data_IF_204000589713
#
_entry.id   IF_204000589713
#
_cell.length_a   1.000
_cell.length_b   1.000
_cell.length_c   1.000
_cell.angle_alpha   90.00
_cell.angle_beta   90.00
_cell.angle_gamma   90.00
#
_symmetry.space_group_name_H-M   'P 1'
#
loop_
_entity.id
_entity.type
_entity.pdbx_description
1 polymer ?
#
# COMPACT_ATOMS: atom_id res chain seq x y z
N UNK A 1 -12.26 14.05 10.49
CA UNK A 1 -12.45 14.75 11.92
C UNK A 1 -13.68 14.77 12.27
N UNK A 2 -13.49 14.77 13.47
CA UNK A 2 -15.16 14.55 14.13
C UNK A 2 -15.63 15.76 14.26
N UNK A 3 -17.01 16.05 13.78
CA UNK A 3 -17.69 16.65 13.44
C UNK A 3 -17.29 17.74 11.60
N UNK A 4 -16.75 16.89 10.77
CA UNK A 4 -16.09 17.50 9.46
C UNK A 4 -16.63 16.24 8.48
N UNK A 5 -17.77 15.77 8.07
CA UNK A 5 -17.95 14.48 7.24
C UNK A 5 -17.32 14.57 5.76
N UNK A 6 -17.04 15.84 5.88
CA UNK A 6 -16.23 15.97 4.20
C UNK A 6 -14.61 15.59 4.19
N UNK A 7 -13.75 15.24 5.43
CA UNK A 7 -12.94 14.95 5.68
C UNK A 7 -13.11 13.21 6.37
N UNK A 8 -14.39 12.59 6.18
CA UNK A 8 -14.34 11.00 6.29
C UNK A 8 -13.61 10.27 5.74
N UNK A 9 -12.64 9.82 5.89
CA UNK A 9 -11.89 8.64 5.20
C UNK A 9 -12.79 6.95 4.51
N UNK A 10 -13.08 7.10 3.17
CA UNK A 10 -14.21 6.06 2.45
C UNK A 10 -12.97 5.10 2.33
N UNK A 11 -12.94 3.57 2.88
CA UNK A 11 -11.77 2.66 1.91
C UNK A 11 -12.72 3.03 0.37
N UNK A 12 -11.67 2.23 -0.33
CA UNK A 12 -12.23 1.75 -2.05
C UNK A 12 -12.14 0.71 -2.32
N UNK A 13 -12.88 -0.29 -2.60
CA UNK A 13 -12.49 -1.30 -3.25
C UNK A 13 -12.09 -2.00 -1.98
N UNK A 14 -10.78 -2.98 -2.32
CA UNK A 14 -10.21 -3.73 -1.18
C UNK A 14 -9.78 -3.28 0.00
N UNK A 15 -8.96 -2.17 -0.76
CA UNK A 15 -7.86 -1.62 1.00
C UNK A 15 -7.50 -0.06 0.53
N UNK A 16 -7.92 0.53 -0.45
CA UNK A 16 -7.38 1.80 -1.26
C UNK A 16 -7.97 3.16 -0.31
N UNK A 17 -7.34 4.03 -0.09
CA UNK A 17 -7.93 5.34 0.32
C UNK A 17 -7.29 6.53 -0.15
N UNK A 18 -7.93 7.84 -0.06
CA UNK A 18 -7.44 9.00 -0.05
C UNK A 18 -7.03 10.03 0.75
N UNK A 19 -6.04 10.12 1.53
CA UNK A 19 -6.16 11.05 2.64
C UNK A 19 -4.92 12.03 2.52
N UNK A 20 -5.49 13.51 3.07
CA UNK A 20 -4.84 14.66 2.68
C UNK A 20 -4.79 15.15 0.99
N UNK A 21 -4.49 16.77 0.73
CA UNK A 21 -4.46 16.84 -0.74
C UNK A 21 -2.82 17.82 -0.90
N UNK A 22 -2.11 17.43 -1.09
CA UNK A 22 -0.74 18.38 -1.53
C UNK A 22 -1.14 19.78 -2.75
N UNK A 23 -2.11 18.94 -3.18
CA UNK A 23 -2.18 20.00 -4.69
C UNK A 23 -3.56 21.21 -4.00
N UNK A 24 -4.44 20.95 -2.88
CA UNK A 24 -4.85 21.70 -1.90
C UNK A 24 -5.36 21.54 -0.68
N UNK A 25 -3.61 21.88 -0.02
CA UNK A 25 -4.17 21.70 1.27
C UNK A 25 -4.91 22.60 2.43
N UNK A 26 -5.74 23.46 2.37
CA UNK A 26 -6.73 24.16 2.73
C UNK A 26 -7.97 23.50 2.57
N UNK A 27 -8.07 22.27 1.22
CA UNK A 27 -9.09 21.19 0.85
C UNK A 27 -8.86 19.91 1.22
N UNK A 28 -9.23 19.72 2.51
CA UNK A 28 -8.58 18.25 2.75
C UNK A 28 -10.01 17.14 3.03
N UNK A 29 -11.04 17.51 1.35
CA UNK A 29 -11.89 16.40 1.53
C UNK A 29 -11.10 15.25 0.55
N UNK A 30 -11.93 14.13 0.85
CA UNK A 30 -11.63 12.73 0.35
C UNK A 30 -12.76 12.19 -0.78
N UNK A 31 -13.79 13.17 -0.92
CA UNK A 31 -14.71 12.60 -1.83
C UNK A 31 -14.56 13.51 -2.58
N UNK A 32 -14.64 12.96 -3.79
CA UNK A 32 -14.54 13.27 -5.36
C UNK A 32 -13.30 13.27 -6.11
N UNK A 33 -12.41 12.11 -5.24
CA UNK A 33 -10.87 11.79 -5.72
C UNK A 33 -10.82 10.15 -5.15
N UNK A 34 -9.74 9.93 -5.89
CA UNK A 34 -9.48 8.25 -6.03
C UNK A 34 -8.12 8.48 -6.19
N UNK A 35 -7.54 6.76 -5.93
CA UNK A 35 -6.68 6.34 -6.36
C UNK A 35 -5.91 6.28 -8.35
N UNK A 36 -5.32 7.24 -8.73
CA UNK A 36 -4.75 7.32 -10.25
C UNK A 36 -4.39 6.65 -10.94
N UNK A 37 -3.43 5.81 -10.44
CA UNK A 37 -2.49 4.56 -10.31
C UNK A 37 -1.57 4.16 -8.82
N UNK A 38 -1.13 3.06 -9.49
CA UNK A 38 -0.45 2.10 -8.31
C UNK A 38 0.64 1.04 -9.04
N UNK A 39 1.80 1.51 -8.62
CA UNK A 39 2.72 -0.13 -9.10
C UNK A 39 3.25 -0.40 -7.89
N UNK A 40 3.73 -2.15 -7.64
CA UNK A 40 4.22 -2.55 -7.09
C UNK A 40 5.54 -3.20 -6.70
N UNK A 41 6.37 -3.13 -6.17
CA UNK A 41 7.34 -3.36 -5.70
C UNK A 41 7.53 -4.94 -5.56
N UNK A 42 8.22 -6.10 -5.92
CA UNK A 42 8.97 -7.10 -4.97
C UNK A 42 9.22 -6.99 -4.09
N UNK A 43 9.73 -6.83 -3.08
CA UNK A 43 10.67 -6.60 -2.06
C UNK A 43 11.41 -8.05 -1.60
N UNK A 44 10.69 -8.69 -1.60
CA UNK A 44 11.68 -10.61 -1.62
C UNK A 44 12.39 -10.65 -2.52
N UNK A 45 12.39 -10.05 -3.75
CA UNK A 45 13.57 -10.20 -4.59
C UNK A 45 14.46 -9.32 -4.47
N UNK A 46 14.65 -7.98 -4.01
CA UNK A 46 15.38 -7.23 -3.84
C UNK A 46 16.06 -7.75 -2.57
N UNK A 47 15.44 -8.53 -1.30
CA UNK A 47 16.16 -9.13 -0.20
C UNK A 47 17.32 -10.29 -0.73
N UNK A 48 16.55 -11.35 -1.69
CA UNK A 48 17.44 -12.10 -2.25
C UNK A 48 18.66 -11.60 -3.09
N UNK A 49 18.56 -11.06 -3.77
CA UNK A 49 19.84 -9.95 -4.29
C UNK A 49 20.69 -9.64 -3.37
N UNK A 50 20.21 -8.72 -2.42
CA UNK A 50 21.41 -8.28 -1.60
C UNK A 50 21.79 -9.06 -0.68
N UNK A 51 21.11 -10.51 0.06
CA UNK A 51 22.31 -11.79 0.71
C UNK A 51 22.71 -10.85 1.86
N UNK A 52 21.79 -10.23 2.67
CA UNK A 52 21.91 -10.13 4.00
C UNK A 52 22.60 -8.80 4.09
N UNK A 53 23.03 -8.09 2.78
CA UNK A 53 23.73 -6.92 2.90
C UNK A 53 22.78 -5.59 2.95
N UNK A 54 22.64 -5.00 3.86
CA UNK A 54 21.32 -3.87 4.47
C UNK A 54 21.56 -2.68 3.05
N UNK A 55 22.70 -2.30 2.99
CA UNK A 55 23.56 -1.50 2.20
C UNK A 55 22.88 -1.44 0.50
N UNK A 56 23.37 -2.45 0.55
CA UNK A 56 22.63 -3.26 -0.72
C UNK A 56 21.40 -3.27 -1.68
N UNK A 57 20.61 -3.64 -0.06
CA UNK A 57 19.63 -3.83 0.07
C UNK A 57 18.92 -2.00 -0.06
N UNK A 58 18.81 -1.38 0.66
CA UNK A 58 18.90 0.45 0.58
C UNK A 58 18.66 0.75 -0.80
N UNK A 59 19.61 0.69 -1.07
CA UNK A 59 20.14 1.35 -2.54
C UNK A 59 19.52 0.19 -3.45
N UNK A 60 19.49 -0.78 -3.33
CA UNK A 60 18.28 -0.95 -4.96
C UNK A 60 16.53 -0.82 -4.32
N UNK A 61 16.33 -0.64 -3.45
CA UNK A 61 14.85 -0.14 -2.90
C UNK A 61 14.80 1.52 -3.43
N UNK A 62 16.03 1.99 -3.23
CA UNK A 62 15.94 3.55 -3.79
C UNK A 62 15.97 3.36 -5.14
N UNK A 63 16.51 2.67 -5.82
CA UNK A 63 16.31 2.37 -7.73
C UNK A 63 15.15 2.16 -7.52
N UNK A 64 15.03 1.19 -7.51
CA UNK A 64 12.89 0.63 -7.63
C UNK A 64 12.11 1.75 -7.29
N UNK A 65 11.81 2.62 -6.06
CA UNK A 65 11.56 4.10 -6.02
C UNK A 65 11.39 4.97 -6.93
N UNK A 66 12.80 5.09 -7.59
CA UNK A 66 13.07 6.06 -8.74
C UNK A 66 11.89 5.54 -9.65
N UNK A 67 12.51 4.53 -10.14
CA UNK A 67 11.66 3.25 -11.85
C UNK A 67 10.03 3.62 -11.00
N UNK A 68 9.65 3.40 -10.71
CA UNK A 68 7.83 3.91 -9.79
C UNK A 68 7.97 5.08 -9.57
N UNK A 69 8.17 5.71 -9.41
CA UNK A 69 8.02 7.19 -9.51
C UNK A 69 7.82 7.85 -11.01
N UNK A 70 9.03 7.38 -11.71
CA UNK A 70 8.41 7.69 -13.26
C UNK A 70 7.99 7.02 -13.48
N UNK A 71 7.36 5.95 -13.50
CA UNK A 71 6.60 5.11 -14.24
C UNK A 71 4.96 5.84 -13.71
N UNK A 72 4.76 5.96 -12.57
CA UNK A 72 3.72 6.54 -12.08
C UNK A 72 3.10 8.18 -13.02
N UNK A 73 4.42 8.81 -13.24
CA UNK A 73 4.53 9.99 -13.59
C UNK A 73 4.19 10.17 -14.88
N UNK A 74 4.90 9.37 -15.73
CA UNK A 74 4.42 8.63 -17.24
C UNK A 74 2.74 8.60 -17.38
N UNK A 75 2.09 7.52 -16.58
CA UNK A 75 0.92 7.12 -16.41
C UNK A 75 0.23 8.74 -16.09
N UNK A 76 0.81 9.36 -15.24
CA UNK A 76 0.03 10.83 -14.64
C UNK A 76 -0.40 11.67 -16.32
N UNK A 77 0.96 11.70 -16.99
CA UNK A 77 1.14 12.50 -17.94
C UNK A 77 0.15 12.34 -19.25
N UNK A 78 -0.30 11.04 -19.26
CA UNK A 78 -0.91 10.40 -20.07
C UNK A 78 -2.50 10.27 -20.15
N UNK A 79 -2.48 10.26 -18.37
CA UNK A 79 -3.97 10.64 -17.86
C UNK A 79 -4.43 12.04 -18.08
N UNK A 80 -3.80 13.30 -18.06
CA UNK A 80 -3.87 14.32 -17.94
C UNK A 80 -4.37 15.22 -19.41
N UNK A 81 -3.51 14.34 -19.99
CA UNK A 81 -3.79 14.53 -22.01
C UNK A 81 -5.72 13.93 -22.33
N UNK A 82 -5.81 13.31 -21.42
CA UNK A 82 -7.41 12.53 -21.78
C UNK A 82 -8.35 14.15 -21.32
N UNK A 83 -9.37 14.08 -22.38
CA UNK A 83 -10.61 15.04 -21.83
C UNK A 83 -11.68 15.00 -21.19
N UNK A 84 -12.63 15.66 -21.04
CA UNK A 84 -13.49 15.11 -20.15
C UNK A 84 -14.55 14.33 -20.47
N UNK A 85 -14.73 14.40 -21.98
CA UNK A 85 -15.86 13.54 -22.79
C UNK A 85 -15.10 12.05 -23.06
N UNK A 86 -13.99 12.04 -22.42
CA UNK A 86 -13.31 10.27 -22.22
C UNK A 86 -13.60 9.95 -21.21
N UNK A 87 -14.16 10.82 -20.10
CA UNK A 87 -14.91 10.23 -19.01
C UNK A 87 -16.01 10.40 -18.44
N UNK A 88 -16.87 10.75 -19.01
CA UNK A 88 -18.62 11.49 -18.88
C UNK A 88 -18.89 11.49 -17.94
N UNK A 89 -19.10 9.81 -17.52
CA UNK A 89 -19.86 9.87 -15.76
C UNK A 89 -18.71 10.68 -14.48
N UNK A 90 -17.66 10.59 -15.05
CA UNK A 90 -16.41 10.71 -13.84
C UNK A 90 -16.68 12.43 -13.85
N UNK A 91 -15.82 12.64 -14.85
CA UNK A 91 -15.51 14.14 -15.15
C UNK A 91 -16.83 14.88 -15.55
N UNK A 92 -17.70 14.26 -17.02
CA UNK A 92 -18.59 15.37 -17.37
C UNK A 92 -19.62 15.52 -16.21
N UNK A 93 -20.19 14.62 -15.67
CA UNK A 93 -21.53 14.92 -14.42
C UNK A 93 -20.71 15.29 -13.43
N UNK A 94 -19.70 15.76 -12.76
CA UNK A 94 -19.15 16.15 -11.78
C UNK A 94 -18.79 15.74 -10.42
N UNK A 95 -18.58 14.26 -10.89
CA UNK A 95 -18.10 13.45 -9.77
C UNK A 95 -16.53 13.52 -9.11
N UNK A 96 -16.15 13.89 -10.23
CA UNK A 96 -14.46 14.29 -9.44
C UNK A 96 -14.53 15.46 -8.85
N UNK A 97 -13.55 15.61 -7.84
CA UNK A 97 -13.36 16.71 -7.57
C UNK A 97 -13.19 18.30 -8.55
N UNK A 98 -13.90 19.21 -9.06
CA UNK A 98 -14.43 20.29 -9.55
C UNK A 98 -13.55 20.33 -10.74
N UNK A 99 -14.20 19.04 -10.98
CA UNK A 99 -14.65 18.54 -12.58
C UNK A 99 -15.93 19.30 -13.65
N UNK A 100 -16.40 19.81 -12.74
CA UNK A 100 -17.42 20.32 -13.20
C UNK A 100 -17.41 21.90 -13.63
N UNK A 101 -16.39 22.23 -13.28
CA UNK A 101 -15.32 23.57 -13.77
C UNK A 101 -14.99 23.58 -15.46
N UNK A 102 -14.72 22.40 -15.70
CA UNK A 102 -14.16 21.52 -17.30
C UNK A 102 -15.13 21.74 -18.43
N UNK A 103 -15.16 22.29 -19.20
CA UNK A 103 -15.97 22.06 -20.74
C UNK A 103 -16.01 20.33 -21.06
N UNK A 104 -16.65 20.29 -21.83
CA UNK A 104 -16.19 18.71 -22.29
C UNK A 104 -14.87 18.08 -22.89
N UNK A 105 -14.77 19.58 -23.83
CA UNK A 105 -13.29 19.30 -24.63
C UNK A 105 -11.66 19.64 -23.91
N UNK A 106 -12.42 19.74 -22.78
CA UNK A 106 -11.09 20.21 -22.29
C UNK A 106 -10.23 19.25 -21.70
N UNK A 107 -8.68 19.43 -21.35
CA UNK A 107 -7.71 18.19 -20.58
C UNK A 107 -8.42 18.23 -19.45
N UNK A 108 -8.20 16.59 -18.71
CA UNK A 108 -8.38 16.96 -17.25
C UNK A 108 -7.27 16.73 -16.19
N UNK A 109 -6.42 17.51 -16.70
CA UNK A 109 -5.21 17.99 -15.87
C UNK A 109 -5.70 18.90 -14.64
N UNK A 110 -6.11 19.86 -14.96
CA UNK A 110 -6.19 20.38 -13.54
C UNK A 110 -7.14 19.91 -12.45
N UNK A 111 -7.99 19.11 -12.96
CA UNK A 111 -9.09 18.68 -11.95
C UNK A 111 -7.60 16.88 -10.85
N UNK A 112 -7.39 16.22 -12.03
CA UNK A 112 -6.47 14.73 -12.00
C UNK A 112 -5.23 14.96 -10.67
N UNK A 113 -4.54 15.99 -10.70
CA UNK A 113 -3.32 16.89 -9.48
C UNK A 113 -4.07 16.03 -8.34
N UNK A 114 -5.61 16.54 -8.18
CA UNK A 114 -6.28 15.80 -6.62
C UNK A 114 -5.97 14.45 -6.35
N UNK A 115 -6.01 13.57 -7.70
CA UNK A 115 -6.03 12.16 -6.69
C UNK A 115 -4.74 11.54 -6.60
N UNK A 116 -4.57 10.66 -6.11
CA UNK A 116 -3.53 9.68 -6.15
C UNK A 116 -2.36 8.90 -6.58
N UNK A 117 -0.94 8.97 -6.28
CA UNK A 117 0.01 8.00 -6.94
C UNK A 117 0.59 6.95 -6.31
N UNK A 118 0.20 6.03 -5.91
CA UNK A 118 0.68 5.05 -5.11
C UNK A 118 1.83 3.67 -5.49
N UNK A 119 2.93 4.02 -4.53
CA UNK A 119 3.86 2.81 -4.68
C UNK A 119 3.34 1.82 -3.57
N UNK A 120 3.31 0.36 -3.83
CA UNK A 120 2.73 -1.03 -3.53
C UNK A 120 4.08 -1.58 -3.05
N UNK A 121 3.95 -2.20 -2.17
CA UNK A 121 4.87 -3.58 -2.06
C UNK A 121 4.34 -4.96 -1.22
N UNK A 122 4.72 -5.71 -1.79
CA UNK A 122 4.63 -7.23 -1.51
C UNK A 122 5.59 -8.08 -0.50
N UNK A 123 5.43 -8.96 0.43
CA UNK A 123 6.26 -9.44 0.86
C UNK A 123 7.46 -9.32 2.34
N UNK A 124 7.16 -8.48 2.40
CA UNK A 124 7.67 -7.43 3.79
C UNK A 124 8.17 -9.15 4.52
N UNK A 125 7.65 -10.01 4.77
CA UNK A 125 8.35 -11.21 5.79
C UNK A 125 9.48 -12.07 4.66
N UNK A 126 8.92 -12.59 3.79
CA UNK A 126 9.90 -13.04 3.09
C UNK A 126 11.27 -12.23 2.84
N UNK A 127 10.88 -11.05 2.48
CA UNK A 127 12.05 -9.92 2.65
C UNK A 127 13.03 -10.13 3.68
N UNK A 128 12.68 -9.63 4.98
CA UNK A 128 13.02 -10.26 6.16
C UNK A 128 13.67 -11.03 6.12
N UNK A 129 13.13 -12.04 6.28
CA UNK A 129 14.02 -13.62 5.94
C UNK A 129 15.27 -13.86 4.95
N UNK A 130 15.37 -13.01 4.18
CA UNK A 130 16.05 -12.82 2.85
C UNK A 130 17.06 -12.09 3.04
N UNK A 131 17.15 -10.73 4.16
CA UNK A 131 17.79 -10.52 4.66
C UNK A 131 18.67 -10.73 5.88
N UNK A 132 17.54 -11.23 6.67
CA UNK A 132 18.38 -11.30 8.72
C UNK A 132 18.11 -12.93 9.18
N UNK A 133 17.23 -14.28 7.91
CA UNK A 133 16.89 -15.34 8.24
C UNK A 133 15.49 -15.62 9.14
N UNK A 134 14.63 -14.38 9.55
CA UNK A 134 13.82 -13.77 10.18
C UNK A 134 12.79 -12.82 10.13
N UNK A 135 11.49 -13.63 10.14
CA UNK A 135 10.34 -12.56 9.86
C UNK A 135 9.96 -11.74 10.72
N UNK A 136 8.97 -10.59 10.64
CA UNK A 136 8.62 -9.52 12.06
C UNK A 136 7.71 -10.02 13.02
N UNK A 137 7.31 -11.49 12.26
CA UNK A 137 6.58 -12.07 13.49
C UNK A 137 7.20 -12.98 14.47
N UNK A 138 8.65 -12.82 13.98
CA UNK A 138 9.80 -14.23 14.82
C UNK A 138 10.17 -13.33 16.36
N UNK A 139 10.98 -12.09 15.67
CA UNK A 139 11.48 -11.07 16.34
C UNK A 139 11.72 -9.82 16.28
N UNK A 140 12.06 -9.22 17.44
CA UNK A 140 11.69 -7.73 17.84
C UNK A 140 12.79 -6.99 16.63
N UNK A 141 13.95 -7.86 16.64
CA UNK A 141 14.78 -7.39 15.52
C UNK A 141 13.97 -7.16 13.70
N UNK A 142 13.67 -8.39 13.68
CA UNK A 142 13.05 -8.35 12.23
C UNK A 142 11.64 -7.34 12.26
N UNK A 143 11.04 -6.92 13.41
CA UNK A 143 10.14 -5.95 13.63
C UNK A 143 10.91 -4.96 13.16
N UNK A 144 11.69 -4.31 14.02
CA UNK A 144 12.73 -2.84 13.92
C UNK A 144 12.75 -2.76 12.31
N UNK A 145 13.69 -3.76 12.10
CA UNK A 145 13.96 -3.58 10.13
C UNK A 145 12.79 -3.22 9.40
N UNK A 146 11.64 -4.44 9.71
CA UNK A 146 10.71 -4.28 9.16
C UNK A 146 9.96 -2.71 8.70
N UNK A 147 9.89 -2.05 10.14
CA UNK A 147 9.31 -0.32 10.29
C UNK A 147 10.24 0.37 9.68
N UNK A 148 11.29 0.25 9.75
CA UNK A 148 12.79 1.15 8.99
C UNK A 148 12.44 0.89 7.77
N UNK A 149 12.23 -0.01 7.00
CA UNK A 149 12.08 -0.59 5.44
C UNK A 149 10.57 0.39 4.97
N UNK A 150 9.64 0.06 5.54
CA UNK A 150 8.30 0.50 5.08
C UNK A 150 8.95 1.77 5.11
N UNK A 151 9.27 2.45 6.51
CA UNK A 151 8.82 3.64 6.86
C UNK A 151 10.22 4.96 5.99
N UNK A 152 10.85 4.09 5.49
CA UNK A 152 11.88 4.29 4.48
C UNK A 152 11.22 4.83 2.47
N UNK A 153 10.36 3.98 2.61
CA UNK A 153 9.45 3.94 1.25
C UNK A 153 8.63 4.95 1.90
N UNK A 154 8.04 5.25 3.02
CA UNK A 154 6.94 6.27 2.93
C UNK A 154 7.56 7.62 3.25
N UNK A 155 8.63 7.59 3.75
CA UNK A 155 9.29 9.10 3.23
C UNK A 155 9.29 9.24 2.49
N UNK A 156 9.70 9.09 1.21
CA UNK A 156 10.07 8.87 0.06
C UNK A 156 8.91 9.18 -0.56
N UNK A 157 7.66 8.68 -0.46
CA UNK A 157 6.91 9.39 -0.84
C UNK A 157 6.17 10.35 -0.73
N UNK A 158 6.17 11.19 0.79
CA UNK A 158 6.52 12.43 1.06
C UNK A 158 7.16 13.32 0.86
N UNK A 159 8.62 12.76 0.34
CA UNK A 159 9.59 13.62 -0.39
C UNK A 159 9.12 13.89 -1.83
N UNK A 160 8.55 13.28 -2.46
CA UNK A 160 7.94 13.35 -3.84
C UNK A 160 7.02 14.15 -3.72
N UNK A 161 6.13 13.59 -3.01
CA UNK A 161 4.86 14.68 -3.07
C UNK A 161 4.87 16.45 -2.56
N UNK A 162 5.98 16.26 -1.75
CA UNK A 162 6.43 17.75 -1.40
C UNK A 162 7.23 18.38 -2.87
N UNK A 163 8.24 18.04 -3.24
CA UNK A 163 8.53 17.91 -4.23
C UNK A 163 8.00 17.99 -5.56
N UNK A 164 6.75 17.73 -5.97
CA UNK A 164 6.30 17.62 -7.08
C UNK A 164 4.78 18.52 -6.87
N UNK A 165 4.40 18.80 -5.97
CA UNK A 165 3.63 19.12 -5.59
C UNK A 165 1.96 18.13 -6.59
N UNK A 166 2.17 16.68 -6.02
CA UNK A 166 1.24 16.22 -6.46
C UNK A 166 1.12 14.39 -4.99
N UNK A 167 0.16 14.08 -5.19
CA UNK A 167 -0.18 13.26 -4.33
C UNK A 167 0.42 12.02 -4.64
N UNK A 168 1.49 11.53 -3.76
CA UNK A 168 2.12 10.47 -3.89
C UNK A 168 2.03 9.60 -2.72
N UNK A 169 1.45 8.30 -2.72
CA UNK A 169 1.58 7.88 -1.22
C UNK A 169 1.99 6.21 -1.07
N UNK A 170 2.06 5.86 0.18
CA UNK A 170 2.53 4.22 0.67
C UNK A 170 1.03 3.40 0.19
N UNK A 171 1.17 1.97 -0.36
CA UNK A 171 -0.25 0.95 -0.32
C UNK A 171 0.60 -0.25 0.15
N UNK A 172 -0.74 -0.38 0.96
CA UNK A 172 -0.46 -2.22 1.34
C UNK A 172 -0.97 -2.64 0.17
N UNK A 173 -0.22 -3.03 -0.57
CA UNK A 173 -1.04 -3.62 -1.80
C UNK A 173 -1.92 -4.85 -1.78
N UNK A 174 -3.19 -4.84 -2.47
CA UNK A 174 -4.06 -6.07 -2.47
C UNK A 174 -3.76 -6.93 -3.65
N UNK A 175 -2.43 -7.94 -3.02
CA UNK A 175 -1.85 -8.32 -3.83
C UNK A 175 -2.01 -10.00 -3.88
N UNK A 176 -3.93 -9.98 -4.73
CA UNK A 176 -3.90 -11.62 -4.72
C UNK A 176 -3.07 -12.16 -6.11
N UNK A 177 -3.78 -11.92 -6.92
CA UNK A 177 -3.21 -13.04 -7.94
C UNK A 177 -1.13 -12.73 -8.62
N UNK A 178 -1.04 -11.28 -8.29
CA UNK A 178 0.73 -10.96 -8.11
C UNK A 178 1.57 -11.25 -7.01
N UNK A 179 0.92 -11.77 -6.34
CA UNK A 179 1.80 -12.27 -4.86
C UNK A 179 2.58 -13.67 -5.82
N UNK A 180 1.53 -14.61 -5.61
CA UNK A 180 1.56 -15.54 -6.74
C UNK A 180 3.14 -15.61 -7.94
N UNK A 181 2.57 -15.01 -8.24
CA UNK A 181 3.09 -14.21 -10.14
C UNK A 181 4.62 -14.32 -9.42
N UNK A 182 4.51 -13.47 -8.77
CA UNK A 182 5.81 -12.78 -8.35
C UNK A 182 6.77 -14.27 -8.01
N UNK A 183 6.57 -14.73 -6.42
CA UNK A 183 6.85 -16.35 -6.04
C UNK A 183 7.46 -16.83 -7.22
N UNK A 184 6.94 -17.14 -8.50
CA UNK A 184 6.95 -17.80 -9.63
C UNK A 184 7.95 -17.43 -10.34
N UNK A 185 8.37 -16.16 -10.87
CA UNK A 185 9.18 -16.07 -11.49
C UNK A 185 10.68 -15.97 -10.58
N UNK A 186 10.39 -15.53 -9.13
CA UNK A 186 11.58 -16.09 -8.64
C UNK A 186 11.89 -17.22 -7.69
N UNK A 187 11.44 -17.99 -7.87
CA UNK A 187 11.45 -19.77 -8.02
C UNK A 187 12.22 -19.66 -9.43
N UNK A 188 11.34 -19.47 -10.74
CA UNK A 188 12.32 -19.83 -11.68
C UNK A 188 13.75 -19.05 -11.96
N UNK A 189 14.01 -18.41 -11.50
CA UNK A 189 15.12 -17.11 -11.44
C UNK A 189 16.36 -17.84 -10.44
N UNK A 190 15.85 -17.72 -9.02
CA UNK A 190 16.53 -17.85 -8.05
C UNK A 190 16.32 -19.79 -7.24
N UNK A 191 15.65 -20.26 -7.53
CA UNK A 191 15.67 -21.64 -6.71
C UNK A 191 14.72 -21.52 -6.17
N UNK A 192 14.14 -22.86 -5.23
CA UNK A 192 13.43 -22.75 -4.03
C UNK A 192 14.52 -22.81 -2.91
N UNK A 193 13.81 -21.74 -2.40
CA UNK A 193 14.95 -21.17 -1.10
C UNK A 193 13.91 -21.02 -0.16
N UNK A 194 14.31 -21.72 1.37
CA UNK A 194 13.08 -21.78 2.51
C UNK A 194 12.72 -20.77 2.95
N UNK A 195 11.60 -20.57 3.19
CA UNK A 195 10.70 -19.55 4.00
C UNK A 195 11.01 -18.33 3.41
N UNK A 196 11.13 -18.29 1.90
CA UNK A 196 11.41 -17.67 1.07
C UNK A 196 10.50 -17.68 -0.35
N UNK A 197 11.00 -18.77 -1.09
CA UNK A 197 10.55 -18.90 -2.54
C UNK A 197 9.81 -20.14 -2.06
N UNK A 198 9.78 -20.96 -1.63
CA UNK A 198 9.33 -22.67 -1.24
C UNK A 198 7.86 -22.78 -1.47
N UNK A 199 7.12 -21.40 -1.01
CA UNK A 199 5.33 -21.45 -0.99
C UNK A 199 4.99 -20.91 -2.51
N UNK A 200 3.43 -20.91 -2.93
CA UNK A 200 2.96 -20.58 -3.67
C UNK A 200 3.11 -18.88 -3.77
N UNK A 201 2.91 -18.53 -3.31
CA UNK A 201 2.88 -17.07 -3.33
C UNK A 201 3.68 -16.37 -1.87
N UNK A 202 3.88 -14.87 -2.08
CA UNK A 202 4.43 -14.25 -0.90
C UNK A 202 3.47 -13.66 0.09
N UNK A 203 3.72 -13.47 1.04
CA UNK A 203 3.08 -12.58 2.05
C UNK A 203 2.62 -11.60 1.39
N UNK A 204 1.02 -10.81 1.46
CA UNK A 204 0.89 -9.73 1.22
C UNK A 204 1.55 -8.31 2.24
N UNK A 205 1.92 -7.55 1.61
CA UNK A 205 2.70 -6.06 1.89
C UNK A 205 3.03 -6.49 3.37
N UNK A 206 2.83 -6.14 4.45
CA UNK A 206 3.35 -6.14 5.43
C UNK A 206 2.81 -7.54 6.85
N UNK A 207 1.83 -7.90 6.42
CA UNK A 207 1.00 -9.19 7.11
C UNK A 207 2.74 -9.85 7.54
N UNK A 208 1.63 -10.55 8.82
CA UNK A 208 2.34 -11.54 9.40
C UNK A 208 2.10 -12.82 8.86
N UNK A 209 2.73 -13.70 8.05
CA UNK A 209 2.42 -15.08 7.66
C UNK A 209 1.20 -15.88 8.17
N UNK A 210 0.20 -16.10 7.35
CA UNK A 210 -0.80 -16.97 7.75
C UNK A 210 -0.47 -18.09 8.38
N UNK A 211 0.54 -19.07 7.60
CA UNK A 211 0.98 -20.20 8.29
C UNK A 211 1.57 -19.88 9.56
N UNK A 212 1.72 -18.87 10.30
CA UNK A 212 2.63 -18.46 11.46
C UNK A 212 1.70 -18.83 12.74
N UNK A 213 2.06 -19.50 13.85
CA UNK A 213 1.21 -19.27 14.78
C UNK A 213 0.93 -18.54 16.12
N UNK A 214 0.06 -17.57 15.33
CA UNK A 214 0.10 -16.53 16.39
C UNK A 214 -0.87 -16.04 16.99
N UNK A 215 -1.30 -15.49 17.83
CA UNK A 215 -2.72 -14.72 18.32
C UNK A 215 -3.07 -13.83 17.67
N UNK A 216 -4.55 -13.71 17.26
CA UNK A 216 -5.10 -12.74 16.81
C UNK A 216 -4.88 -11.05 17.02
N UNK A 217 -4.47 -11.01 18.71
CA UNK A 217 -4.19 -9.81 19.42
C UNK A 217 -2.23 -9.79 19.21
N UNK A 218 -1.66 -10.20 19.19
CA UNK A 218 -0.30 -10.48 18.92
C UNK A 218 -0.34 -10.39 17.67
N UNK A 219 -1.05 -10.33 16.38
CA UNK A 219 -0.97 -10.35 14.71
C UNK A 219 -1.10 -8.85 14.82
N UNK A 220 -2.30 -8.20 15.45
CA UNK A 220 -3.12 -6.96 15.00
C UNK A 220 -1.90 -6.07 15.96
N UNK A 221 -0.91 -6.64 16.95
CA UNK A 221 0.13 -5.37 17.52
C UNK A 221 0.93 -5.69 16.83
N UNK A 222 1.50 -6.75 15.95
CA UNK A 222 3.18 -6.40 15.18
C UNK A 222 2.15 -5.20 13.91
N UNK A 223 1.10 -5.74 13.02
CA UNK A 223 1.02 -5.23 12.19
C UNK A 223 0.42 -3.55 11.99
N UNK A 224 -0.03 -2.79 13.30
CA UNK A 224 -0.83 -1.84 13.81
C UNK A 224 0.48 -0.50 12.85
N UNK A 225 1.36 -1.05 13.81
CA UNK A 225 2.37 0.36 13.37
C UNK A 225 2.60 0.39 11.76
N UNK A 226 2.14 -0.30 11.28
CA UNK A 226 2.12 -0.30 9.33
C UNK A 226 1.06 0.68 9.01
N UNK A 227 -0.10 0.36 9.48
CA UNK A 227 -1.10 0.95 9.17
C UNK A 227 -0.94 3.08 9.20
N UNK A 228 -0.26 3.56 10.04
CA UNK A 228 0.10 5.02 9.89
C UNK A 228 1.27 5.05 8.79
N UNK A 229 1.76 4.12 7.93
CA UNK A 229 2.57 4.18 7.11
C UNK A 229 2.38 3.86 5.75
N UNK A 230 1.04 3.61 5.99
CA UNK A 230 0.50 2.96 4.83
C UNK A 230 -0.71 3.91 4.42
N UNK A 231 -0.49 5.08 4.15
CA UNK A 231 -1.62 5.97 3.74
C UNK A 231 -2.66 5.92 2.70
N UNK A 232 -1.93 5.30 1.93
CA UNK A 232 -3.00 4.90 0.22
C UNK A 232 -4.01 4.33 0.88
N UNK A 233 -3.80 3.15 2.07
CA UNK A 233 -5.11 1.86 2.49
C UNK A 233 -4.06 0.76 2.52
N UNK A 234 -4.54 -0.30 3.48
CA UNK A 234 -4.30 -1.39 4.03
C UNK A 234 -5.62 -1.94 5.09
N UNK A 235 -4.83 -3.04 5.20
CA UNK A 235 -5.88 -3.53 5.84
C UNK A 235 -5.07 -4.85 6.89
N UNK A 236 -5.53 -5.60 7.65
CA UNK A 236 -5.90 -6.67 8.52
C UNK A 236 -6.38 -7.93 8.51
N UNK A 237 -5.99 -8.77 8.42
CA UNK A 237 -6.53 -10.32 7.92
C UNK A 237 -6.83 -11.12 9.47
N UNK A 238 -7.70 -11.66 9.86
CA UNK A 238 -8.16 -12.51 10.86
C UNK A 238 -8.51 -13.48 10.46
N UNK A 239 -8.05 -14.63 10.78
CA UNK A 239 -8.62 -15.79 10.57
C UNK A 239 -9.03 -16.58 11.41
N UNK A 240 -10.26 -16.94 12.03
CA UNK A 240 -11.13 -17.26 12.81
C UNK A 240 -11.17 -19.26 12.65
N UNK A 241 -10.84 -19.60 13.60
CA UNK A 241 -11.40 -21.06 13.43
C UNK A 241 -13.17 -21.61 13.77
N UNK A 242 -13.35 -22.27 13.00
CA UNK A 242 -14.93 -22.20 13.40
C UNK A 242 -16.00 -21.19 12.91
N UNK A 243 -17.36 -21.56 13.23
CA UNK A 243 -18.25 -20.62 13.00
C UNK A 243 -18.14 -19.60 14.04
N UNK A 244 -18.00 -18.10 13.62
CA UNK A 244 -17.89 -16.83 14.54
C UNK A 244 -19.41 -16.78 15.10
N UNK A 245 -20.28 -16.82 14.73
CA UNK A 245 -21.89 -17.12 15.29
C UNK A 245 -22.19 -18.34 16.35
N UNK A 246 -21.12 -19.43 16.36
CA UNK A 246 -20.95 -20.17 17.82
C UNK A 246 -20.27 -19.49 18.52
N UNK A 247 -19.79 -18.01 18.84
CA UNK A 247 -18.92 -17.37 19.88
C UNK A 247 -19.06 -15.87 19.66
N UNK A 248 -20.48 -15.77 19.39
CA UNK A 248 -20.59 -13.96 19.17
C UNK A 248 -19.19 -12.29 20.10
N UNK A 249 -19.03 -13.22 21.56
CA UNK A 249 -18.66 -12.61 22.16
C UNK A 249 -17.32 -12.54 22.08
N UNK A 250 -16.21 -13.89 21.16
CA UNK A 250 -15.00 -13.49 20.87
C UNK A 250 -14.84 -12.95 19.96
N UNK A 251 -15.73 -13.18 18.71
CA UNK A 251 -16.56 -12.16 17.57
C UNK A 251 -16.16 -10.56 17.77
N UNK A 252 -16.66 -10.40 18.93
CA UNK A 252 -16.77 -8.85 19.08
C UNK A 252 -15.61 -8.32 19.89
N UNK A 253 -14.75 -9.57 20.70
CA UNK A 253 -13.43 -8.97 21.47
C UNK A 253 -12.51 -8.73 20.06
N UNK A 254 -12.28 -9.49 18.83
CA UNK A 254 -11.24 -9.16 17.83
C UNK A 254 -11.92 -8.06 16.98
N UNK A 255 -13.26 -7.41 16.75
CA UNK A 255 -13.67 -6.20 16.45
C UNK A 255 -13.41 -5.13 17.24
N UNK A 256 -13.02 -5.30 18.60
CA UNK A 256 -12.86 -4.06 19.60
C UNK A 256 -11.37 -3.92 19.45
N UNK A 257 -10.26 -5.01 19.00
CA UNK A 257 -9.04 -4.88 19.42
C UNK A 257 -8.57 -4.33 17.98
N UNK A 258 -9.36 -4.31 16.71
CA UNK A 258 -8.85 -3.77 15.63
C UNK A 258 -8.98 -2.22 15.77
N UNK A 259 -10.32 -1.87 16.65
CA UNK A 259 -10.82 -0.73 16.91
C UNK A 259 -9.44 0.20 17.74
N UNK A 260 -8.91 -0.80 18.70
CA UNK A 260 -8.10 -0.01 19.72
C UNK A 260 -6.51 -0.03 18.89
N UNK A 261 -6.42 -0.18 17.79
CA UNK A 261 -4.95 0.08 17.15
C UNK A 261 -4.88 0.57 15.55
N UNK A 262 -6.27 1.63 15.45
CA UNK A 262 -6.72 2.47 14.32
C UNK A 262 -6.66 3.64 14.54
#
# INVERSE_FOLDING_TARGET
KEGHPETEIAYMGCRTRVIGNVADPEREISNGRGNLSFTTINLPRLGIKAKGDLNTFFESLDHMLDLCVDQLLERFEFQCRKKVKNAPFLMGQGVWIDSDKLDWDDEVREVLKHGTLSVGFIGLAETLKALIGEHHGESERARVLGLEIIGHMRARMDEESKKRGLNFSLLATPAEGLSGRFVKIDKEKYGVIEGITDREYYTNSFHVPVYYPISAYDKIAIEAPYHALTNAGHISYIEMDGDPTENLGAFERVIQIGRAHV
#
